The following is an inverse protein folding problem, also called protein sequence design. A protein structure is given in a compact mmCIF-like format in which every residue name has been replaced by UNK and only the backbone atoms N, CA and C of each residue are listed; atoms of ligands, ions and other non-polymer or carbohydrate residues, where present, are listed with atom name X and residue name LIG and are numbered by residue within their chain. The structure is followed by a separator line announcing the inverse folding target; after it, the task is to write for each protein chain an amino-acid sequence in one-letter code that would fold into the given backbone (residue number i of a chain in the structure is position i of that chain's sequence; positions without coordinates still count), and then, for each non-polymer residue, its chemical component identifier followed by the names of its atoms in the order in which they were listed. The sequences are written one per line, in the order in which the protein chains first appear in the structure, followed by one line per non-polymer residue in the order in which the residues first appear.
data_IF_596825529672
#
_entry.id   IF_596825529672
#
_cell.length_a   1.000
_cell.length_b   1.000
_cell.length_c   1.000
_cell.angle_alpha   90.00
_cell.angle_beta   90.00
_cell.angle_gamma   90.00
#
_symmetry.space_group_name_H-M   'P 1'
#
loop_
_entity.id
_entity.type
_entity.pdbx_description
1 polymer ?
#
# COMPACT_ATOMS: atom_id res chain seq x y z
N UNK A 1 4.62 2.81 -3.94
CA UNK A 1 5.61 2.49 -4.68
C UNK A 1 6.39 1.30 -4.09
N UNK A 2 6.99 0.54 -4.21
CA UNK A 2 8.31 -0.20 -3.45
C UNK A 2 8.87 0.45 -2.71
N UNK A 3 9.48 0.08 -1.63
CA UNK A 3 8.78 -1.08 -1.20
C UNK A 3 8.05 -1.49 0.07
N UNK A 4 6.81 -1.02 -0.25
CA UNK A 4 5.62 -1.47 0.76
C UNK A 4 4.94 -2.63 0.80
N UNK A 5 4.53 -2.86 1.75
CA UNK A 5 4.20 -4.25 1.90
C UNK A 5 2.90 -4.51 1.28
N UNK A 6 1.89 -3.09 0.81
CA UNK A 6 0.48 -3.31 -0.25
C UNK A 6 1.18 -3.02 -1.19
N UNK A 7 2.34 -2.96 -2.06
CA UNK A 7 2.72 -3.25 -3.05
C UNK A 7 2.76 -4.76 -3.49
N UNK A 8 3.73 -5.77 -2.22
CA UNK A 8 3.91 -6.75 -2.45
C UNK A 8 2.46 -7.56 -2.61
N UNK A 9 1.82 -7.46 -1.76
CA UNK A 9 0.23 -8.03 -1.82
C UNK A 9 -0.37 -8.10 -2.91
N UNK A 10 -0.55 -6.64 -3.45
CA UNK A 10 -1.43 -6.43 -4.74
C UNK A 10 -0.84 -7.12 -5.97
N UNK A 11 0.44 -7.17 -5.95
CA UNK A 11 1.29 -7.88 -7.06
C UNK A 11 1.36 -9.28 -6.93
N UNK A 12 1.05 -9.86 -6.04
CA UNK A 12 0.70 -11.25 -5.71
C UNK A 12 -0.66 -11.86 -6.29
N UNK A 13 -1.79 -10.28 -6.01
CA UNK A 13 -2.76 -10.93 -6.33
C UNK A 13 -3.06 -10.80 -8.01
N UNK A 14 -2.48 -9.63 -8.70
CA UNK A 14 -2.20 -9.54 -9.46
C UNK A 14 -1.95 -10.66 -10.17
N UNK A 15 -0.51 -11.00 -9.75
CA UNK A 15 0.03 -11.78 -10.78
C UNK A 15 -0.49 -13.69 -10.44
N UNK A 16 -1.16 -13.54 -9.97
CA UNK A 16 -2.28 -14.81 -9.57
C UNK A 16 -3.18 -14.76 -10.52
N UNK A 17 -4.00 -14.16 -10.41
CA UNK A 17 -5.05 -13.53 -11.08
C UNK A 17 -4.93 -13.78 -12.76
N UNK A 18 -3.56 -13.06 -13.15
CA UNK A 18 -2.79 -13.48 -14.42
C UNK A 18 -2.85 -14.93 -15.07
N UNK A 19 -2.70 -15.37 -13.93
CA UNK A 19 -2.04 -17.34 -14.04
C UNK A 19 -3.58 -18.15 -13.95
N UNK A 20 -4.12 -17.86 -12.84
CA UNK A 20 -5.40 -18.40 -12.58
C UNK A 20 -6.81 -17.83 -13.65
N UNK A 21 -7.09 -16.49 -13.41
CA UNK A 21 -8.19 -15.88 -14.14
C UNK A 21 -7.58 -14.26 -15.18
N UNK A 22 -6.83 -15.10 -16.49
CA UNK A 22 -6.47 -13.63 -17.25
C UNK A 22 -6.85 -12.71 -17.57
N UNK A 23 -8.05 -13.06 -18.29
CA UNK A 23 -9.20 -12.06 -18.27
C UNK A 23 -9.82 -11.04 -17.01
N UNK A 24 -8.84 -10.88 -15.74
CA UNK A 24 -9.62 -10.63 -15.13
C UNK A 24 -8.34 -9.32 -14.82
N UNK A 25 -7.02 -9.73 -15.56
CA UNK A 25 -6.21 -9.02 -15.40
C UNK A 25 -6.33 -7.77 -15.88
N UNK A 26 -6.75 -7.32 -17.29
CA UNK A 26 -7.37 -5.92 -17.70
C UNK A 26 -7.92 -5.00 -16.78
N UNK A 27 -8.96 -5.55 -15.55
CA UNK A 27 -9.84 -5.08 -15.51
C UNK A 27 -9.07 -4.14 -13.70
N UNK A 28 -7.87 -5.42 -13.39
CA UNK A 28 -7.73 -5.18 -12.15
C UNK A 28 -6.80 -4.55 -12.40
N UNK A 29 -5.85 -4.71 -13.42
CA UNK A 29 -4.80 -3.13 -13.62
C UNK A 29 -5.67 -1.47 -14.05
N UNK A 30 -6.61 -1.69 -14.92
CA UNK A 30 -7.24 -0.26 -15.10
C UNK A 30 -7.88 0.14 -13.20
N UNK A 31 -8.19 -0.97 -12.40
CA UNK A 31 -8.58 -0.33 -11.02
C UNK A 31 -7.16 -0.08 -10.44
N UNK A 32 -6.00 -0.51 -10.91
CA UNK A 32 -4.69 0.15 -9.85
C UNK A 32 -4.44 1.38 -10.27
N UNK A 33 -4.79 1.76 -11.92
CA UNK A 33 -4.06 2.61 -12.66
C UNK A 33 -5.28 4.02 -12.56
N UNK A 34 -6.35 3.45 -11.81
CA UNK A 34 -7.20 4.76 -11.93
C UNK A 34 -6.99 4.75 -9.88
N UNK A 35 -6.36 3.91 -9.15
CA UNK A 35 -6.12 4.35 -7.19
C UNK A 35 -5.10 4.70 -7.59
N UNK A 36 -4.03 4.59 -8.53
CA UNK A 36 -2.55 5.51 -8.94
C UNK A 36 -3.10 7.31 -8.55
N UNK A 37 -4.09 6.72 -9.87
CA UNK A 37 -4.24 8.03 -10.36
C UNK A 37 -5.31 9.43 -9.54
N UNK A 38 -5.75 8.74 -9.02
CA UNK A 38 -6.85 9.18 -7.72
C UNK A 38 -5.65 9.81 -6.47
N UNK A 39 -4.88 8.52 -5.98
CA UNK A 39 -3.92 9.24 -5.00
C UNK A 39 -3.19 9.78 -5.42
N UNK A 40 -2.50 10.05 -6.47
CA UNK A 40 -1.54 10.99 -6.84
C UNK A 40 -2.38 12.65 -6.83
N UNK A 41 -3.60 12.82 -8.10
CA UNK A 41 -4.10 13.79 -7.87
C UNK A 41 -3.96 14.58 -6.35
N UNK A 42 -4.64 13.91 -5.27
CA UNK A 42 -4.70 14.27 -4.30
C UNK A 42 -3.66 14.78 -3.57
N UNK A 43 -2.32 13.43 -3.25
CA UNK A 43 -1.28 14.05 -3.25
C UNK A 43 -0.27 15.34 -3.26
N UNK A 44 -0.44 15.61 -4.91
CA UNK A 44 0.40 16.59 -5.47
C UNK A 44 -0.43 18.19 -4.85
N UNK A 45 -1.77 18.07 -4.66
CA UNK A 45 -2.28 19.36 -3.95
C UNK A 45 -2.06 19.70 -2.72
N UNK A 46 -1.32 18.41 -2.01
CA UNK A 46 -0.98 18.77 -0.73
C UNK A 46 0.52 19.35 0.00
N UNK A 47 1.25 18.86 -1.37
CA UNK A 47 2.81 19.20 -1.34
C UNK A 47 3.57 20.04 -2.58
N UNK A 48 2.54 20.59 -3.04
CA UNK A 48 2.76 21.91 -4.28
C UNK A 48 1.89 23.02 -4.27
N UNK A 49 1.97 24.07 -4.40
CA UNK A 49 1.03 24.90 -4.67
C UNK A 49 0.84 25.87 -3.27
N UNK A 50 0.13 27.01 -3.43
CA UNK A 50 -0.16 27.39 -2.52
C UNK A 50 -0.85 27.52 -1.30
N UNK A 51 -0.68 27.68 -0.05
CA UNK A 51 -1.54 27.00 1.11
C UNK A 51 -2.99 27.83 1.28
N UNK A 52 -3.36 27.80 0.98
CA UNK A 52 -5.17 28.51 1.12
C UNK A 52 -5.50 27.73 3.03
N UNK A 53 -5.32 26.81 3.94
CA UNK A 53 -5.63 26.64 5.21
C UNK A 53 -5.32 27.38 6.23
N UNK A 54 -5.87 27.36 6.97
CA UNK A 54 -5.70 28.57 8.29
C UNK A 54 -4.47 27.87 8.91
N UNK A 55 -3.32 28.33 9.42
CA UNK A 55 -1.96 27.39 10.09
C UNK A 55 -2.60 27.20 11.15
N UNK A 56 -2.64 25.65 11.65
CA UNK A 56 -2.59 25.10 12.85
C UNK A 56 -2.21 25.85 14.37
N UNK A 57 -3.09 25.68 15.07
CA UNK A 57 -2.30 26.24 16.56
C UNK A 57 -1.17 25.61 17.18
N UNK A 58 -1.18 24.30 16.86
CA UNK A 58 -0.05 23.38 17.21
C UNK A 58 0.50 22.70 16.17
N UNK A 59 1.62 22.16 15.98
CA UNK A 59 1.98 21.30 14.60
C UNK A 59 1.63 20.18 15.34
N UNK A 60 1.74 19.54 13.75
CA UNK A 60 1.13 18.29 13.96
C UNK A 60 2.13 17.02 14.80
N UNK A 61 2.12 15.96 15.51
CA UNK A 61 2.76 15.09 16.19
C UNK A 61 3.40 14.00 14.92
N UNK A 62 4.83 14.26 14.50
CA UNK A 62 5.38 13.99 13.33
C UNK A 62 5.86 11.98 13.61
N UNK A 63 6.35 11.70 15.42
CA UNK A 63 6.91 10.80 15.29
C UNK A 63 5.70 9.64 15.43
N UNK A 64 4.88 9.50 15.41
CA UNK A 64 3.69 8.24 15.15
C UNK A 64 3.59 7.97 13.56
N UNK A 65 3.77 9.04 12.71
CA UNK A 65 3.43 8.70 11.50
C UNK A 65 5.14 8.76 10.87
N UNK A 66 6.24 8.60 11.24
CA UNK A 66 7.52 7.65 10.76
C UNK A 66 7.55 6.63 11.46
N UNK A 67 7.22 6.36 12.69
CA UNK A 67 7.29 4.99 13.42
C UNK A 67 6.19 4.27 12.38
N UNK A 68 5.19 4.38 12.01
CA UNK A 68 4.51 3.62 11.07
C UNK A 68 4.74 3.60 9.91
N UNK A 69 5.62 4.54 9.14
CA UNK A 69 6.39 4.33 7.96
C UNK A 69 7.46 3.31 8.32
N UNK A 70 8.27 3.41 8.77
CA UNK A 70 9.39 2.38 9.19
C UNK A 70 8.80 1.36 9.21
N UNK A 71 7.83 0.91 10.13
CA UNK A 71 7.21 -0.48 10.18
C UNK A 71 6.66 -0.91 8.99
N UNK A 72 6.01 -0.79 8.07
CA UNK A 72 5.36 -1.03 6.92
C UNK A 72 6.25 -0.66 6.17
N UNK A 73 7.92 -0.06 6.27
CA UNK A 73 8.68 -0.25 5.16
C UNK A 73 9.38 -1.36 5.39
N UNK A 74 9.86 -1.57 6.92
CA UNK A 74 10.61 -2.80 7.14
C UNK A 74 10.03 -3.98 7.00
N UNK A 75 8.73 -4.35 7.17
CA UNK A 75 7.57 -5.52 6.79
C UNK A 75 7.57 -5.38 5.39
N UNK A 76 7.56 -4.29 4.65
CA UNK A 76 7.67 -4.55 3.26
C UNK A 76 9.34 -4.97 2.87
N UNK A 77 10.34 -5.10 2.98
CA UNK A 77 11.21 -5.54 2.69
C UNK A 77 12.01 -6.63 3.33
N UNK A 78 11.38 -7.09 4.21
CA UNK A 78 11.64 -8.28 5.29
C UNK A 78 9.70 -9.03 6.01
N UNK A 79 9.58 -9.99 5.84
CA UNK A 79 8.74 -10.54 6.52
C UNK A 79 9.39 -11.63 7.58
N UNK A 80 9.35 -11.22 9.08
CA UNK A 80 9.45 -12.62 9.95
C UNK A 80 8.95 -13.57 9.80
N UNK A 81 9.92 -14.39 9.86
CA UNK A 81 9.86 -16.42 8.94
C UNK A 81 8.12 -16.64 10.18
N UNK A 82 8.46 -16.58 11.18
CA UNK A 82 7.14 -16.73 12.45
C UNK A 82 5.72 -16.17 11.85
N UNK A 83 5.80 -14.48 11.39
CA UNK A 83 5.06 -13.78 10.50
C UNK A 83 3.83 -14.66 9.07
N UNK A 84 5.30 -15.02 8.68
CA UNK A 84 4.62 -15.79 7.01
C UNK A 84 4.41 -17.09 7.80
N UNK A 85 4.96 -18.20 8.38
CA UNK A 85 4.00 -18.76 8.86
C UNK A 85 2.62 -18.98 9.40
N UNK A 86 2.18 -17.64 10.48
CA UNK A 86 0.95 -17.64 10.44
C UNK A 86 0.39 -17.35 9.43
N UNK A 87 0.77 -16.49 8.58
CA UNK A 87 0.21 -16.53 7.40
C UNK A 87 -0.56 -17.66 6.46
N UNK A 88 0.43 -18.14 6.29
CA UNK A 88 0.38 -19.21 5.76
C UNK A 88 -0.78 -20.61 6.40
N UNK A 89 -0.42 -21.15 7.82
CA UNK A 89 -1.64 -21.45 8.46
C UNK A 89 -2.88 -20.96 8.70
N UNK A 90 -3.03 -19.45 8.48
CA UNK A 90 -4.19 -19.18 8.44
C UNK A 90 -5.37 -19.23 6.97
N UNK A 91 -4.15 -19.47 5.95
CA UNK A 91 -4.66 -19.56 4.56
C UNK A 91 -5.35 -20.84 4.56
N UNK A 92 -4.33 -22.01 5.02
CA UNK A 92 -4.60 -23.67 5.34
C UNK A 92 -6.10 -23.40 5.63
N UNK A 93 -6.48 -22.70 6.64
CA UNK A 93 -7.78 -22.64 7.84
C UNK A 93 -8.35 -22.62 6.94
N UNK A 94 -8.75 -21.65 6.18
CA UNK A 94 -9.84 -20.62 4.75
C UNK A 94 -10.08 -21.51 3.84
N UNK A 95 -8.65 -22.28 3.06
CA UNK A 95 -9.11 -23.10 1.97
C UNK A 95 -7.76 -22.56 0.90
#
# INVERSE_FOLDING_TARGET
MPPFGVFASEFLIITTAMHTYPWTTPFLLVALGVAFAAIFSRVQHMVFGETTGKRLPHPPALVPVFVHLGLVLLLGLYIPPYLANWYRQAAALIG
#
